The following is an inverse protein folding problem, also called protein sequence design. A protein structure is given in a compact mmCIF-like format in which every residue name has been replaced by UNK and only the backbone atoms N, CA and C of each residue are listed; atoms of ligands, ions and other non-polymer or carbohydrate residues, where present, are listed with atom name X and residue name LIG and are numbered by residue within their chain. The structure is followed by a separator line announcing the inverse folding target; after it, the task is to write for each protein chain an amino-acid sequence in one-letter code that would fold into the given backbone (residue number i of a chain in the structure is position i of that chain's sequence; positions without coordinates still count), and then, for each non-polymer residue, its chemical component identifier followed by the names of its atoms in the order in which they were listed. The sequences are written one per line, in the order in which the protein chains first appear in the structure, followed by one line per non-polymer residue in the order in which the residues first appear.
data_IF_825051431060
#
_entry.id   IF_825051431060
#
_cell.length_a   1.000
_cell.length_b   1.000
_cell.length_c   1.000
_cell.angle_alpha   90.00
_cell.angle_beta   90.00
_cell.angle_gamma   90.00
#
_symmetry.space_group_name_H-M   'P 1'
#
loop_
_entity.id
_entity.type
_entity.pdbx_description
1 polymer ?
#
# COMPACT_ATOMS: atom_id res chain seq x y z
N UNK A 1 -30.92 3.47 1.25
CA UNK A 1 -29.84 3.97 1.19
C UNK A 1 -29.15 3.30 -0.22
N UNK A 2 -28.70 3.44 -1.04
CA UNK A 2 -28.33 2.83 -2.37
C UNK A 2 -27.41 1.21 -2.48
N UNK A 3 -26.95 1.50 -1.65
CA UNK A 3 -25.79 0.12 -1.13
C UNK A 3 -26.54 -0.69 -1.15
N UNK A 4 -27.46 -1.48 -0.15
CA UNK A 4 -28.38 -2.16 -0.06
C UNK A 4 -28.75 -2.70 -0.95
N UNK A 5 -29.17 -1.94 -1.98
CA UNK A 5 -29.90 -2.02 -2.82
C UNK A 5 -29.01 -3.13 -3.99
N UNK A 6 -27.74 -2.70 -3.89
CA UNK A 6 -26.61 -3.49 -4.88
C UNK A 6 -26.29 -4.81 -4.06
N UNK A 7 -26.08 -5.00 -2.87
CA UNK A 7 -25.77 -5.87 -1.88
C UNK A 7 -27.22 -7.03 -2.40
N UNK A 8 -28.09 -6.80 -2.46
CA UNK A 8 -29.26 -7.64 -2.73
C UNK A 8 -29.40 -8.39 -4.20
N UNK A 9 -28.50 -7.75 -5.29
CA UNK A 9 -28.79 -7.85 -6.18
C UNK A 9 -27.50 -7.91 -6.89
N UNK A 10 -26.29 -8.18 -6.18
CA UNK A 10 -24.94 -8.29 -7.07
C UNK A 10 -24.29 -9.40 -6.14
N UNK A 11 -23.76 -10.35 -6.89
CA UNK A 11 -22.73 -11.65 -6.66
C UNK A 11 -21.54 -11.25 -5.68
N UNK A 12 -20.91 -9.71 -6.36
CA UNK A 12 -19.52 -9.15 -5.84
C UNK A 12 -19.70 -8.03 -6.22
N UNK A 13 -19.27 -7.02 -5.06
CA UNK A 13 -18.96 -5.64 -5.20
C UNK A 13 -17.32 -5.28 -5.24
N UNK A 14 -16.99 -4.66 -5.98
CA UNK A 14 -16.02 -4.12 -6.04
C UNK A 14 -16.06 -2.76 -5.50
N UNK A 15 -14.87 -2.20 -4.55
CA UNK A 15 -14.76 -0.86 -4.08
C UNK A 15 -13.52 -0.17 -4.42
N UNK A 16 -13.27 0.86 -5.55
CA UNK A 16 -12.14 1.52 -5.90
C UNK A 16 -11.83 2.60 -5.32
N UNK A 17 -10.69 3.36 -5.30
CA UNK A 17 -10.08 4.56 -4.95
C UNK A 17 -9.01 4.93 -5.16
N UNK A 18 -8.60 6.56 -5.12
CA UNK A 18 -7.59 6.87 -5.14
C UNK A 18 -7.27 7.58 -4.02
N UNK A 19 -5.94 8.01 -3.78
CA UNK A 19 -5.12 8.63 -2.40
C UNK A 19 -6.54 8.43 -1.30
N UNK A 20 -6.96 10.03 -0.79
CA UNK A 20 -8.07 9.79 0.02
C UNK A 20 -9.17 9.19 -0.41
N UNK A 21 -9.68 9.23 -1.71
CA UNK A 21 -11.00 8.25 -2.34
C UNK A 21 -10.60 6.53 -1.91
N UNK A 22 -9.44 5.76 -1.91
CA UNK A 22 -9.13 4.82 -1.37
C UNK A 22 -9.12 4.76 -0.11
N UNK A 23 -9.08 5.65 1.13
CA UNK A 23 -9.08 5.05 2.18
C UNK A 23 -10.66 5.35 2.22
N UNK A 24 -11.32 6.05 2.12
CA UNK A 24 -13.20 6.08 2.47
C UNK A 24 -13.70 4.36 1.57
N UNK A 25 -12.91 4.26 0.43
CA UNK A 25 -13.12 2.43 -0.29
C UNK A 25 -12.78 1.98 0.84
N UNK A 26 -12.12 1.99 1.58
CA UNK A 26 -11.42 0.46 2.22
C UNK A 26 -12.27 0.75 3.35
N UNK A 27 -12.35 1.51 4.05
CA UNK A 27 -13.23 1.94 5.27
C UNK A 27 -14.84 1.65 5.05
N UNK A 28 -15.36 1.68 3.96
CA UNK A 28 -16.40 1.13 3.04
C UNK A 28 -16.95 -0.24 2.89
N UNK A 29 -15.60 -1.19 2.93
CA UNK A 29 -15.36 -2.33 2.49
C UNK A 29 -15.51 -3.44 3.63
N UNK A 30 -14.64 -2.72 5.25
CA UNK A 30 -14.76 -3.03 5.87
C UNK A 30 -15.93 -2.93 7.00
N UNK A 31 -16.77 -1.90 6.31
CA UNK A 31 -18.21 -1.57 6.86
C UNK A 31 -19.30 -2.85 6.35
N UNK A 32 -19.11 -3.18 4.69
CA UNK A 32 -19.55 -3.93 3.69
C UNK A 32 -19.24 -5.21 4.91
N UNK A 33 -18.04 -5.67 4.91
CA UNK A 33 -17.77 -7.50 5.29
C UNK A 33 -18.36 -7.42 6.57
N UNK A 34 -18.27 -6.27 7.43
CA UNK A 34 -19.30 -6.53 8.99
C UNK A 34 -20.45 -6.98 8.72
N UNK A 35 -21.30 -6.02 7.70
CA UNK A 35 -22.63 -5.75 7.20
C UNK A 35 -23.15 -7.30 7.59
N UNK A 36 -22.46 -7.75 5.72
CA UNK A 36 -22.80 -8.94 4.40
C UNK A 36 -22.80 -10.41 5.62
N UNK A 37 -21.55 -10.17 6.48
CA UNK A 37 -21.14 -11.44 7.84
C UNK A 37 -22.88 -11.90 8.12
N UNK A 38 -23.53 -11.03 8.55
CA UNK A 38 -24.72 -11.01 9.27
C UNK A 38 -26.23 -10.92 8.23
N UNK A 39 -26.08 -10.48 7.12
CA UNK A 39 -27.58 -10.67 6.19
C UNK A 39 -27.62 -11.16 4.73
N UNK A 40 -25.92 -11.36 4.20
CA UNK A 40 -25.73 -12.05 2.89
C UNK A 40 -24.74 -12.71 2.61
N UNK A 41 -24.59 -13.92 3.39
CA UNK A 41 -23.08 -14.52 3.17
C UNK A 41 -23.24 -14.56 1.77
N UNK A 42 -23.66 -14.93 0.84
CA UNK A 42 -23.13 -15.40 -0.47
C UNK A 42 -22.46 -14.43 -1.66
N UNK A 43 -21.89 -12.94 -0.82
CA UNK A 43 -21.72 -11.64 -1.56
C UNK A 43 -20.44 -11.53 -1.57
N UNK A 44 -19.56 -11.62 -2.48
CA UNK A 44 -17.92 -11.05 -2.30
C UNK A 44 -17.89 -9.53 -2.34
N UNK A 45 -16.66 -9.11 -1.35
CA UNK A 45 -16.32 -7.76 -1.32
C UNK A 45 -14.67 -7.64 -1.72
N UNK A 46 -14.19 -7.09 -2.32
CA UNK A 46 -13.14 -6.42 -2.22
C UNK A 46 -12.73 -5.37 -2.20
N UNK A 47 -11.80 -4.69 -2.61
CA UNK A 47 -11.00 -3.12 -2.45
C UNK A 47 -10.03 -3.13 -3.09
N UNK A 48 -10.09 -2.32 -3.78
CA UNK A 48 -8.76 -1.90 -4.99
C UNK A 48 -8.33 -0.75 -4.65
N UNK A 49 -7.24 -0.17 -3.95
CA UNK A 49 -6.87 1.56 -3.58
C UNK A 49 -5.64 1.76 -4.75
N UNK A 50 -5.69 2.79 -5.04
CA UNK A 50 -4.11 3.98 -5.46
C UNK A 50 -3.67 4.69 -4.64
N UNK A 51 -2.55 4.25 -4.10
CA UNK A 51 -2.16 5.56 -3.76
C UNK A 51 -2.78 5.97 -2.24
N UNK A 52 -3.37 4.71 -1.34
CA UNK A 52 -4.07 5.36 -0.13
C UNK A 52 -3.15 5.52 0.57
N UNK A 53 -3.21 6.40 1.61
CA UNK A 53 -2.91 6.37 3.25
C UNK A 53 -3.72 5.18 4.08
N UNK A 54 -2.30 4.61 4.96
CA UNK A 54 -2.56 3.72 5.99
C UNK A 54 -4.11 4.18 6.55
N UNK A 55 -4.32 3.51 7.13
CA UNK A 55 -6.15 3.78 7.86
C UNK A 55 -5.89 3.63 9.22
N UNK A 56 -5.43 2.63 10.06
CA UNK A 56 -5.44 1.97 11.22
C UNK A 56 -3.69 1.65 11.87
N UNK A 57 -3.45 1.26 12.99
CA UNK A 57 -2.85 0.67 13.62
C UNK A 57 -2.35 -0.84 14.21
N UNK A 58 -1.61 -0.82 14.38
CA UNK A 58 -0.99 -2.50 14.52
C UNK A 58 -2.29 -3.06 15.10
N UNK A 59 -3.04 -2.82 16.39
CA UNK A 59 -4.37 -3.36 16.71
C UNK A 59 -5.51 -3.68 15.49
N UNK A 60 -6.03 -2.83 14.65
CA UNK A 60 -6.89 -3.02 13.79
C UNK A 60 -6.41 -3.53 12.57
N UNK A 61 -5.15 -3.93 12.10
CA UNK A 61 -4.65 -4.50 11.12
C UNK A 61 -4.54 -6.49 12.04
N UNK A 62 -4.35 -6.26 12.90
CA UNK A 62 -4.37 -7.33 13.59
C UNK A 62 -6.52 -8.21 13.70
N UNK A 63 -6.98 -7.05 14.05
CA UNK A 63 -8.10 -7.04 13.74
C UNK A 63 -8.82 -7.82 12.60
N UNK A 64 -8.37 -6.98 11.25
CA UNK A 64 -8.30 -7.52 10.42
C UNK A 64 -8.24 -8.95 9.70
N UNK A 65 -7.00 -9.26 10.41
CA UNK A 65 -6.74 -10.36 10.10
C UNK A 65 -6.94 -11.93 10.61
N UNK A 66 -7.47 -11.23 11.86
CA UNK A 66 -8.92 -12.33 12.29
C UNK A 66 -9.84 -12.65 12.17
N UNK A 67 -10.50 -11.88 11.41
CA UNK A 67 -11.28 -12.02 10.71
C UNK A 67 -11.42 -12.44 9.68
N UNK A 68 -9.98 -12.51 9.16
CA UNK A 68 -9.53 -13.13 7.59
C UNK A 68 -9.99 -12.13 6.05
N UNK A 69 -10.45 -11.27 6.54
CA UNK A 69 -10.64 -10.09 5.31
C UNK A 69 -9.21 -9.26 4.92
N UNK A 70 -8.12 -10.08 5.20
CA UNK A 70 -7.09 -9.34 4.48
C UNK A 70 -7.15 -9.33 3.07
N UNK A 71 -7.25 -10.64 2.46
CA UNK A 71 -7.27 -11.25 1.16
C UNK A 71 -8.39 -10.43 0.49
N UNK A 72 -9.44 -9.81 0.87
CA UNK A 72 -10.10 -8.82 0.49
C UNK A 72 -10.10 -7.20 0.15
N UNK A 73 -8.62 -7.32 0.65
CA UNK A 73 -7.91 -5.77 0.19
C UNK A 73 -6.71 -5.81 -0.70
N UNK A 74 -6.32 -5.24 -1.56
CA UNK A 74 -5.17 -4.79 -2.78
C UNK A 74 -4.55 -2.96 -2.97
N UNK A 75 -3.64 -2.84 -2.11
CA UNK A 75 -3.58 -1.60 -2.16
C UNK A 75 -1.96 -1.46 -3.26
N UNK A 76 -2.67 -0.84 -4.47
CA UNK A 76 -1.62 -0.43 -5.30
C UNK A 76 -0.51 0.67 -5.05
N UNK A 77 0.75 0.57 -4.83
CA UNK A 77 1.51 2.07 -4.29
C UNK A 77 2.80 1.90 -5.38
N UNK A 78 2.41 3.51 -6.19
CA UNK A 78 3.78 3.53 -6.75
C UNK A 78 5.33 3.75 -6.05
N UNK A 79 6.00 3.92 -7.04
CA UNK A 79 7.45 3.19 -6.39
C UNK A 79 7.90 4.59 -5.15
N UNK A 80 7.47 5.68 -5.51
CA UNK A 80 8.03 6.91 -4.79
C UNK A 80 6.44 7.91 -4.66
N UNK A 81 5.51 7.22 -4.49
CA UNK A 81 4.21 7.92 -4.11
C UNK A 81 4.44 8.46 -2.22
N UNK A 82 4.20 9.61 -2.17
CA UNK A 82 4.29 10.14 -0.96
C UNK A 82 3.32 9.88 -0.27
N UNK A 83 2.00 9.53 -0.54
CA UNK A 83 0.65 9.54 0.29
C UNK A 83 0.69 8.28 1.25
N UNK A 84 0.81 7.18 0.99
CA UNK A 84 0.80 5.78 1.28
C UNK A 84 2.11 5.86 2.57
N UNK A 85 2.79 6.93 2.51
CA UNK A 85 3.43 7.11 3.79
C UNK A 85 3.71 8.52 4.33
N UNK A 86 2.71 9.44 4.14
CA UNK A 86 2.25 10.55 4.86
C UNK A 86 1.81 10.00 6.36
N UNK A 87 1.34 8.61 6.91
CA UNK A 87 0.80 8.42 8.36
C UNK A 87 2.03 8.53 8.95
N UNK A 88 2.74 8.01 8.62
CA UNK A 88 4.29 7.69 9.70
C UNK A 88 5.14 9.06 10.03
N UNK A 89 4.12 10.40 9.70
CA UNK A 89 4.84 11.53 10.35
C UNK A 89 4.38 11.79 11.14
N UNK A 90 4.68 12.33 12.45
CA UNK A 90 3.84 12.91 13.65
C UNK A 90 2.94 14.03 13.20
N UNK A 91 3.22 14.64 11.99
CA UNK A 91 2.39 16.10 11.90
C UNK A 91 1.37 15.22 10.98
N UNK A 92 0.72 14.28 10.67
CA UNK A 92 -0.04 13.44 9.99
C UNK A 92 -1.12 14.48 10.51
N UNK A 93 -2.22 14.69 10.11
CA UNK A 93 -3.37 15.58 10.54
C UNK A 93 -4.16 14.31 10.74
N UNK A 94 -4.96 14.34 12.14
CA UNK A 94 -6.13 13.19 12.78
C UNK A 94 -7.47 13.65 11.95
N UNK A 95 -7.50 15.18 12.30
CA UNK A 95 -8.85 15.53 11.80
C UNK A 95 -9.21 15.60 10.11
N UNK A 96 -10.28 15.77 9.88
CA UNK A 96 -11.05 15.15 8.49
C UNK A 96 -10.39 16.48 7.87
N UNK A 97 -10.63 17.41 8.38
CA UNK A 97 -10.46 19.63 7.54
C UNK A 97 -8.76 19.48 7.25
N UNK A 98 -7.72 19.49 8.26
CA UNK A 98 -6.97 19.55 7.73
C UNK A 98 -6.17 18.03 7.10
N UNK A 99 -6.38 17.18 6.70
CA UNK A 99 -6.48 15.62 5.80
C UNK A 99 -6.86 16.16 4.97
N UNK A 100 -8.32 17.14 4.76
CA UNK A 100 -9.20 17.46 3.44
C UNK A 100 -8.08 18.55 3.00
N UNK A 101 -7.38 19.53 3.46
CA UNK A 101 -6.72 20.52 3.13
C UNK A 101 -4.86 20.24 2.84
N UNK A 102 -4.82 19.11 3.15
CA UNK A 102 -3.35 18.71 3.27
C UNK A 102 -3.55 17.57 1.49
N UNK A 103 -4.77 17.02 1.43
CA UNK A 103 -4.70 16.32 0.18
C UNK A 103 -4.74 17.18 -1.01
N UNK A 104 -5.50 18.44 -0.72
CA UNK A 104 -5.99 19.30 -1.88
C UNK A 104 -4.45 19.86 -1.81
N UNK A 105 -3.94 20.35 -1.00
CA UNK A 105 -2.48 21.22 -1.27
C UNK A 105 -1.62 19.86 -1.88
N UNK A 106 -1.50 19.29 -1.99
CA UNK A 106 -0.86 17.85 -2.40
C UNK A 106 -1.13 17.65 -3.94
N UNK A 107 -2.24 18.24 -3.96
CA UNK A 107 -2.91 17.78 -5.41
C UNK A 107 -2.48 19.41 -6.43
N UNK A 108 -2.80 20.20 -6.05
CA UNK A 108 -2.33 21.72 -5.96
C UNK A 108 -0.93 22.00 -6.26
N UNK A 109 -0.40 20.95 -6.20
CA UNK A 109 1.51 21.37 -5.76
C UNK A 109 1.56 22.05 -5.06
N UNK A 110 2.45 21.78 -3.72
CA UNK A 110 3.06 22.33 -2.84
C UNK A 110 4.38 23.10 -3.39
N UNK A 111 4.74 24.35 -2.39
CA UNK A 111 6.14 24.83 -2.98
C UNK A 111 7.40 23.62 -2.67
N UNK A 112 8.66 24.12 -3.45
CA UNK A 112 9.37 22.94 -3.89
C UNK A 112 9.92 23.14 -2.36
N UNK A 113 10.21 24.00 -1.62
CA UNK A 113 10.54 23.45 -0.18
C UNK A 113 9.41 23.04 1.05
N UNK A 114 8.44 23.28 0.65
CA UNK A 114 7.54 22.51 1.42
C UNK A 114 7.54 21.02 0.54
N UNK A 115 7.81 20.66 -0.12
CA UNK A 115 7.74 19.08 -0.95
C UNK A 115 8.88 18.50 -0.27
N UNK A 116 10.16 19.14 0.05
CA UNK A 116 11.50 18.75 0.03
C UNK A 116 11.18 18.89 1.67
N UNK A 117 10.81 19.39 2.57
CA UNK A 117 10.64 19.43 4.27
C UNK A 117 10.22 18.10 4.54
N UNK A 118 8.96 18.05 3.77
CA UNK A 118 7.49 17.18 3.89
C UNK A 118 8.46 15.15 3.54
N UNK A 119 9.26 15.36 2.68
CA UNK A 119 10.12 14.30 2.35
C UNK A 119 10.91 13.65 3.38
N UNK A 120 11.55 15.22 3.73
CA UNK A 120 12.37 14.32 4.36
C UNK A 120 12.32 14.17 6.22
N UNK A 121 10.82 14.53 6.44
CA UNK A 121 10.40 14.67 7.80
C UNK A 121 9.77 12.97 7.87
N UNK A 122 9.25 12.70 6.36
CA UNK A 122 8.45 11.55 6.28
C UNK A 122 9.72 10.44 5.94
N UNK A 123 10.58 10.58 5.66
CA UNK A 123 11.76 10.02 5.75
C UNK A 123 12.34 9.30 6.85
N UNK A 124 12.99 10.51 7.16
CA UNK A 124 13.35 10.06 8.79
C UNK A 124 12.33 9.62 9.70
N UNK A 125 11.30 9.53 10.02
CA UNK A 125 10.16 8.78 11.03
C UNK A 125 9.96 7.74 10.37
N UNK A 126 10.03 7.34 9.12
CA UNK A 126 10.02 5.73 8.82
C UNK A 126 11.02 4.79 8.73
N UNK A 127 12.45 5.44 9.14
CA UNK A 127 13.97 5.31 9.15
C UNK A 127 13.44 4.76 11.12
N UNK A 128 13.30 5.97 11.73
CA UNK A 128 13.08 5.56 13.13
C UNK A 128 12.50 4.42 13.59
N UNK A 129 11.65 3.78 12.96
CA UNK A 129 10.87 2.57 12.89
C UNK A 129 12.07 1.00 13.11
N UNK A 130 13.13 1.69 12.15
CA UNK A 130 14.22 0.43 12.29
C UNK A 130 15.62 0.69 13.23
N UNK A 131 15.57 1.55 14.14
CA UNK A 131 16.48 2.41 14.58
C UNK A 131 16.38 1.24 15.67
N UNK A 132 17.67 1.50 16.93
CA UNK A 132 17.75 0.44 17.99
C UNK A 132 16.92 1.25 19.15
N UNK A 133 16.11 1.81 19.00
CA UNK A 133 15.37 2.79 19.75
C UNK A 133 13.54 2.08 19.41
N UNK A 134 13.45 1.25 18.26
CA UNK A 134 12.18 0.36 18.36
C UNK A 134 11.97 -0.51 19.19
N UNK A 135 11.74 -0.87 20.45
CA UNK A 135 11.39 -1.44 21.11
C UNK A 135 11.03 -1.40 22.43
N UNK A 136 11.27 -0.08 22.91
CA UNK A 136 10.74 0.13 24.46
C UNK A 136 9.83 1.14 24.88
N UNK A 137 8.82 2.01 23.54
CA UNK A 137 7.89 2.52 23.93
C UNK A 137 6.48 2.35 23.85
N UNK A 138 5.37 2.60 24.99
CA UNK A 138 4.62 1.71 24.80
C UNK A 138 3.64 3.08 23.49
N UNK A 139 4.35 4.22 23.27
CA UNK A 139 3.50 4.70 22.13
C UNK A 139 3.65 4.17 20.69
N UNK A 140 4.06 2.71 20.72
CA UNK A 140 4.39 1.96 19.19
C UNK A 140 3.12 1.92 18.65
N UNK A 141 2.10 1.38 19.52
CA UNK A 141 0.62 1.01 19.33
C UNK A 141 0.09 1.54 18.60
N UNK A 142 0.24 3.09 18.54
CA UNK A 142 -0.64 4.01 18.13
C UNK A 142 -0.15 4.18 16.56
N UNK A 143 0.39 3.66 16.00
CA UNK A 143 1.62 4.16 14.96
C UNK A 143 0.54 3.59 13.66
N UNK A 144 0.61 4.14 12.55
CA UNK A 144 -0.15 3.31 11.54
C UNK A 144 0.50 1.94 11.11
N UNK A 145 -0.22 1.03 10.93
CA UNK A 145 -0.06 -0.06 10.13
C UNK A 145 -0.52 -0.68 9.10
N UNK A 146 0.05 -1.23 7.75
CA UNK A 146 -0.63 -1.69 7.01
C UNK A 146 -1.34 -3.22 7.10
N UNK A 147 -2.42 -3.25 6.69
CA UNK A 147 -3.15 -4.28 6.34
C UNK A 147 -3.76 -5.00 5.19
N UNK A 148 -4.29 -6.16 4.87
CA UNK A 148 -4.35 -6.55 3.62
C UNK A 148 -2.86 -6.45 2.73
N UNK A 149 -3.08 -6.84 1.03
CA UNK A 149 -2.45 -6.99 0.37
C UNK A 149 -1.48 -5.59 -0.34
N UNK A 150 -0.30 -5.48 -0.13
CA UNK A 150 0.11 -4.46 -0.84
C UNK A 150 1.15 -5.02 -2.52
N UNK A 151 0.75 -4.31 -3.48
CA UNK A 151 1.11 -4.21 -4.80
C UNK A 151 1.96 -2.83 -4.90
N UNK A 152 3.49 -3.13 -5.11
CA UNK A 152 4.32 -2.03 -4.85
C UNK A 152 4.76 -1.82 -6.22
N UNK A 153 4.80 -1.05 -7.66
CA UNK A 153 4.69 -0.82 -8.83
C UNK A 153 6.01 0.17 -9.08
N UNK A 154 7.03 -0.33 -9.85
CA UNK A 154 8.28 0.17 -10.22
C UNK A 154 8.28 0.41 -11.73
N UNK A 155 8.95 1.24 -12.16
CA UNK A 155 9.05 1.27 -14.03
C UNK A 155 9.30 -0.22 -14.63
N UNK A 156 10.26 -1.29 -13.50
CA UNK A 156 10.62 -2.41 -13.98
C UNK A 156 9.36 -3.60 -13.85
N UNK A 157 8.54 -3.42 -12.78
CA UNK A 157 7.64 -4.06 -12.74
C UNK A 157 7.09 -3.74 -11.06
N UNK A 158 6.50 -5.16 -10.65
CA UNK A 158 5.93 -4.82 -9.35
C UNK A 158 6.20 -6.13 -8.23
N UNK A 159 6.14 -5.78 -6.93
CA UNK A 159 6.07 -6.68 -5.94
C UNK A 159 4.67 -6.51 -5.26
N UNK A 160 3.85 -7.88 -5.00
CA UNK A 160 3.01 -8.23 -3.98
C UNK A 160 3.60 -8.46 -2.62
N UNK A 161 3.32 -8.00 -1.31
CA UNK A 161 3.54 -8.67 -0.45
C UNK A 161 2.21 -8.13 0.96
N UNK A 162 2.59 -9.37 1.64
CA UNK A 162 1.00 -8.92 2.65
C UNK A 162 1.56 -9.33 4.34
N UNK A 163 3.07 -9.47 4.56
CA UNK A 163 3.64 -8.78 5.71
C UNK A 163 3.38 -7.72 5.98
N UNK A 164 3.25 -6.88 7.28
CA UNK A 164 3.34 -5.72 7.80
C UNK A 164 4.12 -5.40 7.63
N UNK A 165 5.54 -5.84 8.36
CA UNK A 165 6.95 -5.72 8.47
C UNK A 165 7.83 -5.22 7.22
N UNK A 166 7.64 -6.21 6.50
CA UNK A 166 8.21 -6.37 5.13
C UNK A 166 7.63 -5.15 3.88
N UNK A 167 6.43 -4.62 3.80
CA UNK A 167 5.72 -3.58 3.28
C UNK A 167 6.38 -2.24 3.77
N UNK A 168 6.41 -2.04 5.38
CA UNK A 168 6.95 -0.85 5.93
C UNK A 168 8.13 -0.34 5.64
N UNK A 169 9.05 -2.01 5.98
CA UNK A 169 10.41 -1.34 4.95
C UNK A 169 10.77 -1.45 3.61
N UNK A 170 9.77 -2.01 2.46
CA UNK A 170 9.80 -1.62 1.23
C UNK A 170 9.75 -0.30 1.00
N UNK A 171 7.96 0.29 1.68
CA UNK A 171 7.97 1.59 1.46
C UNK A 171 9.04 2.52 2.13
N UNK A 172 9.84 2.44 2.83
CA UNK A 172 10.96 3.18 3.10
C UNK A 172 12.19 2.83 1.79
N UNK A 173 12.52 2.17 2.31
CA UNK A 173 13.77 1.88 0.69
C UNK A 173 13.31 2.76 -0.64
N UNK A 174 12.27 2.42 -0.96
CA UNK A 174 11.60 2.87 -2.39
C UNK A 174 11.43 4.53 -2.25
N UNK A 175 11.08 4.78 -0.98
CA UNK A 175 10.91 6.49 -0.59
C UNK A 175 12.59 6.90 -0.63
N UNK A 176 13.72 6.43 0.49
CA UNK A 176 15.10 6.57 0.40
C UNK A 176 15.46 6.75 -1.12
N UNK A 177 15.08 5.54 -1.73
CA UNK A 177 15.53 5.71 -3.65
C UNK A 177 15.71 7.08 -4.50
N UNK A 178 14.42 8.00 -3.63
CA UNK A 178 14.08 8.64 -4.37
C UNK A 178 15.38 9.45 -4.52
N UNK A 179 15.31 10.51 -5.83
CA UNK A 179 16.30 11.08 -6.10
C UNK A 179 15.96 12.70 -6.09
N UNK A 180 14.86 12.89 -5.85
CA UNK A 180 14.44 14.04 -5.81
C UNK A 180 12.74 13.97 -5.27
N UNK A 181 12.17 14.89 -3.90
CA UNK A 181 10.93 15.24 -3.98
C UNK A 181 10.23 15.13 -4.75
N UNK A 182 10.32 16.23 -5.99
CA UNK A 182 9.97 15.96 -7.12
C UNK A 182 9.01 14.78 -7.65
N UNK A 183 10.20 13.58 -7.82
CA UNK A 183 9.32 12.39 -8.11
C UNK A 183 7.78 12.09 -7.27
N UNK A 184 8.27 12.27 -6.45
CA UNK A 184 7.08 11.54 -4.86
C UNK A 184 5.74 12.13 -5.37
N UNK A 185 5.10 13.34 -5.51
CA UNK A 185 3.84 13.59 -5.92
C UNK A 185 3.48 13.11 -7.58
N UNK A 186 4.30 13.19 -8.26
CA UNK A 186 4.49 12.82 -9.88
C UNK A 186 4.19 11.35 -10.16
N UNK A 187 4.04 10.49 -8.88
CA UNK A 187 4.43 9.24 -8.86
C UNK A 187 2.80 8.65 -8.20
N UNK A 188 2.23 9.95 -7.45
CA UNK A 188 0.95 9.79 -6.83
C UNK A 188 0.14 10.09 -7.90
N UNK A 189 0.45 10.71 -8.98
CA UNK A 189 -0.23 11.29 -9.90
C UNK A 189 -0.55 10.22 -11.83
N UNK A 190 0.65 9.24 -11.56
CA UNK A 190 1.06 8.51 -12.63
C UNK A 190 0.14 7.20 -12.78
N UNK A 191 -0.52 6.51 -11.69
CA UNK A 191 -1.12 5.31 -11.30
C UNK A 191 -1.46 4.51 -12.31
N UNK A 192 -2.05 5.20 -13.81
CA UNK A 192 -2.09 4.87 -14.88
C UNK A 192 -1.18 3.75 -15.75
N UNK A 193 -0.01 4.64 -15.51
CA UNK A 193 1.29 4.22 -16.41
C UNK A 193 1.74 3.05 -15.50
N UNK A 194 1.56 2.70 -14.69
CA UNK A 194 1.98 1.78 -13.70
C UNK A 194 1.07 0.65 -13.80
N UNK A 195 -0.74 0.56 -13.77
CA UNK A 195 -1.23 -0.43 -13.75
C UNK A 195 -1.08 -0.73 -15.21
N UNK A 196 -1.23 -0.13 -16.24
CA UNK A 196 -1.19 -0.32 -17.95
C UNK A 196 0.14 -1.33 -18.13
N UNK A 197 1.37 -0.64 -17.39
CA UNK A 197 2.67 -1.43 -17.70
C UNK A 197 2.62 -2.84 -16.47
N UNK A 198 2.07 -3.43 -15.48
CA UNK A 198 1.68 -4.27 -14.52
C UNK A 198 0.94 -5.44 -15.52
N UNK A 199 -0.15 -4.98 -15.80
CA UNK A 199 -1.29 -5.65 -16.81
C UNK A 199 -0.52 -6.21 -18.01
N UNK A 200 -0.02 -5.36 -18.86
CA UNK A 200 0.93 -5.71 -20.07
C UNK A 200 2.10 -6.70 -19.45
N UNK A 201 2.94 -6.83 -18.77
CA UNK A 201 3.77 -7.52 -18.23
C UNK A 201 2.77 -8.91 -17.71
N UNK A 202 2.18 -8.77 -17.18
CA UNK A 202 1.36 -9.86 -16.37
C UNK A 202 1.16 -10.66 -18.13
N UNK A 203 0.16 -10.29 -18.52
CA UNK A 203 -0.71 -10.84 -20.26
C UNK A 203 0.70 -11.48 -21.30
N UNK A 204 2.05 -10.53 -21.33
CA UNK A 204 3.01 -11.16 -21.70
C UNK A 204 3.54 -12.10 -21.32
N UNK A 205 3.79 -12.38 -19.88
CA UNK A 205 4.30 -13.07 -18.72
C UNK A 205 3.17 -14.60 -19.75
N UNK A 206 2.17 -14.63 -19.31
CA UNK A 206 0.85 -15.52 -19.35
C UNK A 206 0.74 -16.32 -20.95
N UNK A 207 1.34 -15.43 -21.73
CA UNK A 207 1.42 -15.69 -22.87
C UNK A 207 2.94 -16.63 -23.17
N UNK A 208 3.96 -16.47 -22.97
CA UNK A 208 5.14 -16.79 -22.43
C UNK A 208 4.65 -18.23 -21.55
N UNK A 209 4.07 -18.64 -20.41
CA UNK A 209 3.66 -19.60 -19.97
C UNK A 209 2.72 -20.50 -20.57
N UNK A 210 1.77 -20.43 -21.19
CA UNK A 210 1.47 -21.14 -22.53
C UNK A 210 2.56 -22.42 -23.11
N UNK A 211 3.95 -21.58 -22.98
CA UNK A 211 4.99 -22.65 -24.29
C UNK A 211 5.24 -22.89 -22.72
N UNK A 212 5.40 -22.64 -21.49
CA UNK A 212 6.71 -23.56 -20.69
C UNK A 212 5.91 -24.15 -19.33
N UNK A 213 6.15 -25.82 -19.28
CA UNK A 213 5.20 -26.25 -18.06
C UNK A 213 6.52 -26.30 -17.19
N UNK A 214 5.86 -25.44 -16.02
CA UNK A 214 6.68 -25.34 -14.46
C UNK A 214 6.92 -26.39 -13.93
N UNK A 215 8.04 -26.66 -13.31
CA UNK A 215 8.53 -27.91 -11.97
C UNK A 215 9.65 -26.41 -11.49
N UNK A 216 9.91 -26.81 -9.84
CA UNK A 216 10.01 -26.02 -9.21
C UNK A 216 9.65 -24.71 -8.39
N UNK A 217 9.73 -24.33 -7.15
CA UNK A 217 8.67 -23.90 -6.27
C UNK A 217 8.71 -22.10 -6.73
N UNK A 218 7.18 -21.83 -6.86
CA UNK A 218 7.06 -20.09 -6.93
C UNK A 218 7.35 -19.63 -6.58
N UNK A 219 7.71 -19.77 -4.58
CA UNK A 219 7.69 -18.45 -3.78
C UNK A 219 9.51 -17.78 -4.09
N UNK A 220 10.26 -18.84 -4.27
CA UNK A 220 11.94 -18.54 -3.64
C UNK A 220 12.49 -17.50 -5.34
N UNK A 221 11.89 -18.01 -6.35
CA UNK A 221 12.25 -17.03 -7.60
C UNK A 221 11.05 -16.36 -7.78
N UNK A 222 9.97 -15.97 -6.97
CA UNK A 222 9.30 -14.60 -7.22
C UNK A 222 10.26 -13.95 -6.06
N UNK A 223 10.57 -14.25 -5.59
CA UNK A 223 11.31 -12.75 -4.00
C UNK A 223 12.41 -12.44 -4.63
N UNK A 224 13.33 -13.33 -5.64
CA UNK A 224 14.97 -12.87 -6.01
C UNK A 224 14.42 -11.80 -7.21
N UNK A 225 13.28 -12.31 -7.90
CA UNK A 225 13.03 -11.54 -9.13
C UNK A 225 12.59 -10.27 -8.41
N UNK A 226 11.80 -9.86 -7.97
CA UNK A 226 11.28 -8.73 -6.89
C UNK A 226 12.35 -8.15 -6.40
N UNK A 227 13.10 -8.59 -5.62
CA UNK A 227 14.50 -8.01 -5.22
C UNK A 227 15.77 -7.40 -6.29
N UNK A 228 15.98 -7.86 -7.26
CA UNK A 228 16.32 -7.37 -8.38
C UNK A 228 15.69 -6.45 -9.39
N UNK A 229 14.25 -6.67 -9.61
CA UNK A 229 14.02 -5.42 -9.87
C UNK A 229 13.83 -4.07 -9.56
N UNK A 230 14.26 -4.28 -7.69
CA UNK A 230 14.34 -2.84 -6.98
C UNK A 230 15.30 -2.36 -6.36
N UNK A 231 16.57 -3.03 -7.33
CA UNK A 231 17.97 -2.13 -7.01
C UNK A 231 18.70 -2.09 -5.39
N UNK A 232 17.88 -3.16 -4.71
CA UNK A 232 18.38 -3.13 -3.18
C UNK A 232 19.62 -4.11 -3.61
N UNK A 233 20.89 -3.80 -3.10
CA UNK A 233 22.00 -4.34 -3.66
C UNK A 233 22.04 -5.53 -2.06
N UNK A 234 22.34 -6.96 -2.65
CA UNK A 234 22.69 -8.36 -1.92
C UNK A 234 23.87 -8.57 -0.46
N UNK A 235 24.10 -7.40 -0.27
CA UNK A 235 25.41 -6.67 0.26
C UNK A 235 25.38 -7.56 1.93
N UNK A 236 23.72 -7.13 2.21
CA UNK A 236 23.66 -6.99 4.25
C UNK A 236 23.05 -8.62 4.74
N UNK A 237 22.70 -9.75 3.56
CA UNK A 237 22.78 -10.96 4.06
C UNK A 237 23.27 -11.92 4.06
N UNK A 238 24.48 -11.55 5.09
CA UNK A 238 25.71 -12.78 5.45
C UNK A 238 25.80 -12.69 7.01
N UNK A 239 25.13 -11.78 7.74
CA UNK A 239 25.62 -11.68 9.54
C UNK A 239 24.32 -12.06 10.05
N UNK A 240 23.97 -13.03 9.86
CA UNK A 240 22.74 -13.97 10.58
C UNK A 240 23.22 -15.14 10.62
N UNK A 241 23.90 -16.03 10.99
CA UNK A 241 24.16 -17.22 11.85
C UNK A 241 23.89 -16.91 13.47
#
# INVERSE_FOLDING_TARGET
MQIFEILNTSKSVVLAGHSLGGGVASLSALWLLSHIQTTSPSTSVFCITYGSPMLGNEPFSQAILQERWGGNFCHIVAQHDIVPRLPFAPSFPVDVEHLRALFVQLALQLSDENKTELFEKVLTCIEARFGPAAGDDHQDRSRYWPFGSYMICTDKGAVCLDNGTAIVKLLYLMLAEAGSANSCIDDHLKYEDYVTKVCLQYLQKRSRLLEVSFSESSSESGIALALQSSRISSHQAKNVN
#
